data_IF_696254258803
#
_entry.id   IF_696254258803
#
_cell.length_a   1.000
_cell.length_b   1.000
_cell.length_c   1.000
_cell.angle_alpha   90.00
_cell.angle_beta   90.00
_cell.angle_gamma   90.00
#
_symmetry.space_group_name_H-M   'P 1'
#
loop_
_entity.id
_entity.type
_entity.pdbx_description
1 polymer ?
#
# COMPACT_ATOMS: atom_id res chain seq x y z
N UNK A 1 10.93 9.33 -5.73
CA UNK A 1 11.47 8.71 -4.17
C UNK A 1 11.94 10.04 -3.42
N UNK A 2 11.19 10.76 -2.78
CA UNK A 2 11.23 11.89 -2.00
C UNK A 2 9.78 11.84 -0.86
N UNK A 3 8.82 11.54 -1.13
CA UNK A 3 7.83 12.07 -0.27
C UNK A 3 7.63 10.85 1.09
N UNK A 4 8.35 9.44 0.72
CA UNK A 4 8.16 8.38 1.70
C UNK A 4 9.31 8.62 2.65
N UNK A 5 10.34 9.93 2.47
CA UNK A 5 11.11 10.20 3.43
C UNK A 5 10.85 11.43 4.66
N UNK A 6 9.47 11.67 4.20
CA UNK A 6 8.60 12.92 5.64
C UNK A 6 7.69 12.12 6.39
N UNK A 7 7.37 10.96 5.58
CA UNK A 7 6.16 10.95 6.61
C UNK A 7 6.89 9.72 7.88
N UNK A 8 7.98 9.25 7.79
CA UNK A 8 8.96 8.28 8.34
C UNK A 8 9.13 8.79 10.11
N UNK A 9 9.34 10.57 9.78
CA UNK A 9 9.92 11.60 10.98
C UNK A 9 8.15 11.76 11.81
N UNK A 10 7.29 11.52 11.41
CA UNK A 10 6.34 11.52 12.02
C UNK A 10 5.20 10.70 12.40
N UNK A 11 5.54 9.37 11.60
CA UNK A 11 4.84 8.24 11.85
C UNK A 11 5.74 6.91 12.28
N UNK A 12 5.15 6.27 13.24
CA UNK A 12 5.95 4.37 13.02
C UNK A 12 5.44 3.48 11.47
N UNK A 13 6.20 2.81 11.29
CA UNK A 13 5.98 2.23 10.45
C UNK A 13 5.99 0.83 10.51
N UNK A 14 5.18 -0.18 10.78
CA UNK A 14 5.53 -1.70 10.76
C UNK A 14 4.51 -2.29 9.81
N UNK A 15 5.54 -3.78 9.32
CA UNK A 15 5.17 -4.47 8.36
C UNK A 15 3.90 -5.11 8.64
N UNK A 16 3.07 -5.42 7.96
CA UNK A 16 1.65 -6.15 7.83
C UNK A 16 1.89 -7.42 7.96
N UNK A 17 3.69 -8.35 8.43
CA UNK A 17 3.64 -9.67 8.46
C UNK A 17 4.43 -9.45 10.43
N UNK A 18 4.49 -8.55 10.50
CA UNK A 18 4.98 -8.37 12.10
C UNK A 18 3.62 -8.01 12.64
N UNK A 19 2.99 -7.20 12.64
CA UNK A 19 1.66 -6.49 13.37
C UNK A 19 0.43 -7.56 13.12
N UNK A 20 0.28 -8.82 12.36
CA UNK A 20 -0.45 -9.54 12.28
C UNK A 20 -0.29 -10.57 13.68
N UNK A 21 0.93 -11.28 14.04
CA UNK A 21 1.56 -11.42 15.46
C UNK A 21 1.00 -11.15 16.35
N UNK A 22 0.17 -12.14 17.30
CA UNK A 22 -0.55 -11.87 18.46
C UNK A 22 0.95 -11.32 19.56
N UNK A 23 0.21 -10.18 20.28
CA UNK A 23 1.36 -9.34 21.39
C UNK A 23 2.34 -8.92 20.51
N UNK A 24 2.89 -8.93 19.23
CA UNK A 24 4.26 -8.27 18.64
C UNK A 24 3.89 -6.87 19.37
N UNK A 25 2.28 -6.23 18.44
CA UNK A 25 2.38 -4.47 18.12
C UNK A 25 2.42 -4.38 19.73
N UNK A 26 2.00 -5.05 21.20
CA UNK A 26 2.09 -4.45 22.30
C UNK A 26 3.32 -4.29 22.82
N UNK A 27 4.26 -5.38 22.29
CA UNK A 27 5.48 -5.51 22.91
C UNK A 27 5.92 -4.12 22.25
N UNK A 28 6.22 -4.27 20.80
CA UNK A 28 6.85 -2.89 19.90
C UNK A 28 6.57 -1.81 20.47
N UNK A 29 5.06 -1.44 20.84
CA UNK A 29 4.12 -0.09 21.17
C UNK A 29 5.20 0.12 22.80
N UNK A 30 5.20 -0.79 23.60
CA UNK A 30 5.82 -0.58 25.03
C UNK A 30 7.12 -0.19 25.15
N UNK A 31 7.87 -0.64 24.40
CA UNK A 31 8.99 -0.49 23.79
C UNK A 31 9.84 0.53 23.54
N UNK A 32 9.02 1.85 23.14
CA UNK A 32 9.24 2.98 22.51
C UNK A 32 9.51 3.81 23.80
N UNK A 33 10.90 4.36 23.55
CA UNK A 33 11.24 5.38 24.48
C UNK A 33 10.45 6.64 24.30
N UNK A 34 10.56 7.37 25.37
CA UNK A 34 9.24 8.61 25.83
C UNK A 34 10.01 9.61 24.67
N UNK A 35 11.64 9.58 24.53
CA UNK A 35 12.16 10.93 24.08
C UNK A 35 11.83 10.37 22.62
N UNK A 36 11.73 9.44 22.22
CA UNK A 36 11.16 9.01 20.65
C UNK A 36 10.00 9.75 20.49
N UNK A 37 9.05 9.31 21.75
CA UNK A 37 7.83 10.02 21.30
C UNK A 37 7.86 11.40 21.28
N UNK A 38 8.31 11.94 21.77
CA UNK A 38 8.44 13.71 21.95
C UNK A 38 8.84 14.40 20.80
N UNK A 39 9.76 13.36 20.04
CA UNK A 39 10.84 13.90 18.73
C UNK A 39 9.74 13.70 17.98
N UNK A 40 8.56 12.64 17.94
CA UNK A 40 7.51 12.66 16.60
C UNK A 40 6.33 13.68 16.98
N UNK A 41 6.09 13.49 18.02
CA UNK A 41 5.24 14.72 18.40
C UNK A 41 5.39 16.23 18.10
N UNK A 42 7.11 16.93 18.19
CA UNK A 42 7.40 18.00 17.98
C UNK A 42 7.33 17.96 16.10
N UNK A 43 7.67 16.94 15.39
CA UNK A 43 7.55 16.79 14.13
C UNK A 43 6.46 16.96 13.57
N UNK A 44 5.80 16.83 14.36
CA UNK A 44 4.07 16.24 14.10
C UNK A 44 3.56 17.72 13.83
N UNK A 45 3.71 18.78 14.91
CA UNK A 45 3.35 20.13 14.69
C UNK A 45 3.97 21.02 14.34
N UNK A 46 5.37 20.33 14.02
CA UNK A 46 6.23 21.00 12.08
C UNK A 46 5.11 21.15 11.44
N UNK A 47 4.52 20.05 10.62
CA UNK A 47 4.38 19.86 9.43
C UNK A 47 2.90 19.90 9.53
N UNK A 48 1.81 19.72 10.70
CA UNK A 48 0.46 19.63 10.96
C UNK A 48 -0.42 20.72 10.44
N UNK A 49 0.65 21.62 10.34
CA UNK A 49 -0.25 23.44 9.31
C UNK A 49 -0.31 22.51 7.96
N UNK A 50 0.58 22.30 7.40
CA UNK A 50 -0.01 21.58 6.24
C UNK A 50 -0.87 20.39 5.74
N UNK A 51 -1.05 19.99 6.94
CA UNK A 51 -2.17 18.76 6.60
C UNK A 51 -3.58 19.36 7.66
N UNK A 52 -3.95 20.34 7.89
CA UNK A 52 -5.18 20.77 8.12
C UNK A 52 -6.29 20.83 7.12
N UNK A 53 -6.85 19.60 7.11
CA UNK A 53 -8.19 19.12 6.37
C UNK A 53 -8.89 19.24 6.85
N UNK A 54 -10.07 20.40 6.50
CA UNK A 54 -11.70 20.51 7.25
C UNK A 54 -12.18 19.79 6.90
N UNK A 55 -12.98 19.45 8.03
CA UNK A 55 -14.07 18.29 8.50
C UNK A 55 -15.48 18.62 9.04
N UNK A 56 -16.80 19.08 8.05
CA UNK A 56 -16.75 18.95 6.38
C UNK A 56 -15.31 19.33 5.59
N UNK A 57 -15.64 18.78 4.19
CA UNK A 57 -14.69 19.43 3.43
C UNK A 57 -15.44 20.30 2.83
N UNK A 58 -14.70 21.46 2.90
CA UNK A 58 -15.39 22.86 2.23
C UNK A 58 -15.37 22.44 0.46
N UNK A 59 -16.83 23.05 -0.32
CA UNK A 59 -16.90 23.30 -1.48
C UNK A 59 -15.35 23.71 -2.25
N UNK A 60 -15.26 22.67 -3.35
CA UNK A 60 -13.78 23.33 -4.02
C UNK A 60 -12.27 23.61 -2.97
N UNK A 61 -12.60 23.00 -1.94
CA UNK A 61 -11.02 22.66 -1.00
C UNK A 61 -10.28 21.51 -1.72
N UNK A 62 -9.32 21.25 -0.99
CA UNK A 62 -8.14 20.91 -1.98
C UNK A 62 -8.65 19.01 -1.48
N UNK A 63 -9.42 19.00 -0.31
CA UNK A 63 -9.78 17.30 -0.08
C UNK A 63 -11.13 17.10 -1.08
N UNK A 64 -12.18 18.34 -1.41
CA UNK A 64 -13.19 17.83 -2.13
C UNK A 64 -12.35 17.87 -3.71
N UNK A 65 -11.70 18.56 -4.38
CA UNK A 65 -10.73 18.36 -5.36
C UNK A 65 -10.36 16.51 -5.31
N UNK A 66 -9.85 16.22 -4.28
CA UNK A 66 -9.14 15.53 -4.58
C UNK A 66 -10.09 14.26 -4.45
N UNK A 67 -11.03 13.61 -3.53
CA UNK A 67 -12.16 13.17 -3.92
C UNK A 67 -13.17 13.08 -4.88
N UNK A 68 -13.15 14.06 -5.63
CA UNK A 68 -13.88 14.27 -6.91
C UNK A 68 -12.83 13.88 -7.56
N UNK A 69 -11.58 13.58 -7.89
CA UNK A 69 -10.98 13.10 -8.60
C UNK A 69 -10.61 11.47 -8.25
N UNK A 70 -10.66 11.20 -7.14
CA UNK A 70 -10.73 10.02 -6.89
C UNK A 70 -12.20 9.22 -7.21
N UNK A 71 -13.25 9.86 -6.88
CA UNK A 71 -14.64 9.19 -7.36
C UNK A 71 -14.64 8.76 -9.18
N UNK A 72 -14.10 9.60 -9.86
CA UNK A 72 -13.85 9.43 -11.26
C UNK A 72 -13.21 8.07 -11.50
N UNK A 73 -12.23 7.74 -10.75
CA UNK A 73 -10.93 6.33 -10.80
C UNK A 73 -11.59 5.04 -9.67
N UNK A 74 -12.31 4.82 -9.08
CA UNK A 74 -13.11 4.17 -8.49
C UNK A 74 -12.79 3.32 -9.17
N UNK A 75 -14.32 3.12 -10.17
CA UNK A 75 -14.48 2.14 -11.16
C UNK A 75 -13.10 1.22 -11.86
N UNK A 76 -11.88 1.91 -12.13
CA UNK A 76 -11.06 1.31 -12.92
C UNK A 76 -10.16 1.11 -11.61
N UNK A 77 -9.83 1.36 -10.28
CA UNK A 77 -9.34 0.64 -9.35
C UNK A 77 -9.81 -0.26 -8.93
N UNK A 78 -11.44 -0.53 -9.31
CA UNK A 78 -11.86 -2.00 -8.63
C UNK A 78 -11.78 -3.04 -9.44
N UNK A 79 -11.37 -2.34 -11.05
CA UNK A 79 -11.58 -3.30 -12.00
C UNK A 79 -10.15 -3.69 -12.31
N UNK A 80 -8.58 -3.20 -11.49
CA UNK A 80 -7.78 -3.60 -11.31
C UNK A 80 -7.53 -4.04 -10.23
N UNK A 81 -7.98 -4.32 -9.21
CA UNK A 81 -8.21 -5.30 -8.30
C UNK A 81 -8.76 -6.26 -8.60
N UNK A 82 -9.84 -6.44 -9.64
CA UNK A 82 -10.09 -7.80 -10.05
C UNK A 82 -9.37 -8.22 -10.64
N UNK A 83 -8.59 -7.53 -11.85
CA UNK A 83 -7.31 -8.51 -12.41
C UNK A 83 -6.56 -8.77 -11.37
N UNK A 84 -6.03 -8.45 -10.76
CA UNK A 84 -5.23 -8.46 -9.69
C UNK A 84 -4.74 -9.80 -8.82
N UNK A 85 -6.68 -9.62 -8.60
CA UNK A 85 -6.80 -10.96 -7.83
C UNK A 85 -7.03 -12.60 -8.82
N UNK A 86 -7.48 -11.87 -9.77
CA UNK A 86 -7.40 -13.35 -11.16
C UNK A 86 -6.50 -13.61 -11.17
N UNK A 87 -4.63 -12.89 -11.54
CA UNK A 87 -3.50 -13.63 -11.27
C UNK A 87 -2.87 -14.83 -9.94
N UNK A 88 -3.29 -15.63 -10.24
CA UNK A 88 -2.95 -16.86 -9.41
C UNK A 88 -1.29 -16.86 -9.20
N UNK A 89 -0.91 -17.32 -8.34
CA UNK A 89 0.37 -16.79 -7.57
C UNK A 89 1.61 -17.75 -8.73
N UNK A 90 1.05 -18.61 -8.84
CA UNK A 90 1.74 -19.93 -10.02
C UNK A 90 1.52 -19.77 -10.96
N UNK A 91 0.90 -18.84 -11.71
CA UNK A 91 0.51 -18.92 -13.20
C UNK A 91 1.47 -17.99 -14.29
N UNK A 92 2.89 -17.73 -13.42
CA UNK A 92 4.24 -16.86 -14.32
C UNK A 92 5.10 -18.45 -14.21
N UNK A 93 4.93 -19.89 -13.71
CA UNK A 93 6.14 -21.07 -13.90
C UNK A 93 5.81 -21.95 -14.97
N UNK A 94 4.04 -21.85 -15.23
CA UNK A 94 3.63 -22.75 -16.38
C UNK A 94 3.73 -21.81 -17.98
N UNK A 95 4.63 -21.45 -18.41
CA UNK A 95 4.61 -22.01 -20.19
C UNK A 95 4.19 -22.70 -20.34
N UNK A 96 2.60 -22.49 -21.15
CA UNK A 96 1.69 -23.30 -21.84
C UNK A 96 2.70 -23.33 -23.31
N UNK A 97 3.51 -23.37 -23.37
CA UNK A 97 4.34 -24.18 -24.45
C UNK A 97 3.53 -25.20 -24.96
N UNK A 98 2.10 -25.53 -26.32
CA UNK A 98 2.14 -26.31 -26.79
C UNK A 98 2.53 -27.19 -27.41
N UNK A 99 3.66 -27.93 -27.01
CA UNK A 99 4.26 -29.18 -27.13
C UNK A 99 3.40 -29.98 -27.76
N UNK A 100 3.09 -29.95 -29.29
CA UNK A 100 2.94 -30.90 -30.40
C UNK A 100 3.99 -31.69 -30.43
N UNK A 101 4.13 -32.57 -30.12
CA UNK A 101 4.93 -34.22 -30.70
C UNK A 101 4.71 -34.49 -31.91
N UNK A 102 5.64 -34.54 -32.95
CA UNK A 102 5.19 -34.64 -34.52
C UNK A 102 5.46 -35.85 -34.13
N UNK A 103 4.43 -37.00 -35.01
CA UNK A 103 4.48 -38.43 -35.01
C UNK A 103 5.71 -38.37 -36.11
N UNK A 104 7.15 -38.63 -35.30
CA UNK A 104 8.27 -39.30 -36.37
C UNK A 104 7.22 -40.60 -36.56
N UNK A 105 6.94 -40.88 -37.74
CA UNK A 105 7.10 -42.29 -38.66
C UNK A 105 8.22 -43.09 -38.58
N UNK A 106 9.24 -43.50 -37.97
CA UNK A 106 9.84 -43.93 -37.79
C UNK A 106 9.85 -45.74 -39.00
N UNK A 107 9.71 -45.42 -40.18
CA UNK A 107 10.07 -45.95 -41.42
C UNK A 107 11.39 -46.53 -41.68
N UNK A 108 11.23 -48.07 -41.62
CA UNK A 108 12.17 -48.71 -41.81
C UNK A 108 13.48 -48.28 -42.32
#
# INVERSE_FOLDING_TARGET
>A
MRLMSFIVQIALFVSASDAVQPGWLLKYLRGINAKRIREIQSNLVKYSRHFLYSSPAQPLGPEDLTWRMIAGKLVNIKLQIRRSQRLVKESRSICTCECRVGNTTRML
#
